data_IF_183822892238
#
_entry.id   IF_183822892238
#
_cell.length_a   1.000
_cell.length_b   1.000
_cell.length_c   1.000
_cell.angle_alpha   90.00
_cell.angle_beta   90.00
_cell.angle_gamma   90.00
#
_symmetry.space_group_name_H-M   'P 1'
#
loop_
_entity.id
_entity.type
_entity.pdbx_description
1 polymer ?
#
# COMPACT_ATOMS: atom_id res chain seq x y z
N UNK A 1 0.62 -9.63 10.93
CA UNK A 1 -0.86 -9.71 9.85
C UNK A 1 -0.39 -7.72 10.07
N UNK A 2 -0.90 -7.39 8.99
CA UNK A 2 -1.09 -6.01 8.45
C UNK A 2 -2.20 -5.46 8.89
N UNK A 3 -1.59 -3.58 9.65
CA UNK A 3 -3.36 -3.40 10.38
C UNK A 3 -4.45 -3.04 9.00
N UNK A 4 -4.16 -3.39 7.67
CA UNK A 4 -4.88 -2.96 7.20
C UNK A 4 -5.97 -4.68 6.70
N UNK A 5 -5.04 -5.53 7.37
CA UNK A 5 -5.81 -6.85 7.13
C UNK A 5 -6.79 -7.04 8.16
N UNK A 6 -6.17 -6.64 9.45
CA UNK A 6 -6.85 -6.38 10.61
C UNK A 6 -8.02 -5.81 10.54
N UNK A 7 -8.12 -4.79 9.51
CA UNK A 7 -9.42 -3.69 9.86
C UNK A 7 -10.35 -3.94 8.70
N UNK A 8 -10.43 -5.09 8.33
CA UNK A 8 -11.26 -6.02 7.39
C UNK A 8 -11.51 -5.57 5.56
N UNK A 9 -9.93 -4.70 5.41
CA UNK A 9 -9.77 -4.24 3.98
C UNK A 9 -9.07 -5.38 3.25
N UNK A 10 -9.43 -6.22 2.53
CA UNK A 10 -8.97 -7.02 1.77
C UNK A 10 -7.89 -6.31 0.74
N UNK A 11 -6.45 -6.40 0.82
CA UNK A 11 -5.78 -6.09 0.29
C UNK A 11 -5.13 -7.24 -0.63
N UNK A 12 -5.13 -7.54 -1.54
CA UNK A 12 -4.26 -8.63 -2.24
C UNK A 12 -3.31 -7.90 -3.01
N UNK A 13 -1.72 -8.58 -2.58
CA UNK A 13 -0.62 -8.36 -2.85
C UNK A 13 -0.39 -9.78 -3.35
N UNK A 14 -0.29 -9.67 -4.46
CA UNK A 14 0.43 -10.96 -4.83
C UNK A 14 1.30 -11.62 -4.94
N UNK A 15 2.60 -10.45 -4.43
CA UNK A 15 3.95 -10.72 -4.16
C UNK A 15 4.22 -10.91 -2.54
N UNK A 16 3.32 -11.16 -1.77
CA UNK A 16 3.09 -11.53 -0.35
C UNK A 16 3.77 -10.34 0.58
N UNK A 17 3.33 -9.31 0.17
CA UNK A 17 4.57 -7.70 0.75
C UNK A 17 5.92 -7.58 0.38
N UNK A 18 6.51 -8.44 -0.51
CA UNK A 18 7.79 -7.70 -1.20
C UNK A 18 7.90 -6.00 -1.76
N UNK A 19 7.13 -5.62 -1.80
CA UNK A 19 6.82 -4.05 -2.71
C UNK A 19 7.21 -4.28 -4.33
N UNK A 20 6.82 -5.73 -4.67
CA UNK A 20 7.21 -5.76 -6.23
C UNK A 20 5.72 -5.35 -7.20
N UNK A 21 4.78 -6.08 -6.65
CA UNK A 21 3.77 -6.12 -7.34
C UNK A 21 2.53 -4.92 -7.30
N UNK A 22 2.78 -3.78 -6.98
CA UNK A 22 1.98 -2.44 -6.95
C UNK A 22 0.34 -2.73 -6.75
N UNK A 23 0.37 -3.83 -6.13
CA UNK A 23 -1.18 -3.93 -5.86
C UNK A 23 -1.88 -3.52 -4.68
N UNK A 24 -0.81 -2.97 -3.66
CA UNK A 24 -1.32 -2.65 -2.31
C UNK A 24 -0.71 -1.11 -2.32
N UNK A 25 -0.94 -0.22 -3.59
CA UNK A 25 -1.03 0.82 -3.67
C UNK A 25 -2.00 1.94 -2.40
N UNK A 26 -1.25 2.52 -2.04
CA UNK A 26 -2.35 3.68 -1.08
C UNK A 26 -1.44 5.13 -0.97
N UNK A 27 -2.61 5.99 -1.37
CA UNK A 27 -2.49 7.50 -0.76
C UNK A 27 -2.71 7.61 0.15
N UNK A 28 -1.54 8.71 0.62
CA UNK A 28 -1.81 9.47 2.49
C UNK A 28 -2.42 10.31 2.14
N UNK A 29 -3.15 11.08 2.58
CA UNK A 29 -4.22 12.22 2.86
C UNK A 29 -3.04 12.58 3.78
N UNK A 30 -3.17 12.16 5.17
CA UNK A 30 -2.58 13.03 6.39
C UNK A 30 -1.88 11.70 7.33
N UNK A 31 -1.30 12.34 8.09
CA UNK A 31 -0.39 11.67 9.40
C UNK A 31 0.95 11.49 8.60
N UNK A 32 1.88 10.67 9.35
CA UNK A 32 3.49 10.49 8.89
C UNK A 32 3.48 8.94 8.97
N UNK A 33 4.23 8.15 7.95
CA UNK A 33 4.57 7.29 7.66
C UNK A 33 6.03 7.10 7.46
N UNK A 34 6.97 5.91 8.54
CA UNK A 34 7.94 5.69 8.41
C UNK A 34 8.26 4.34 7.66
N UNK A 35 9.32 3.98 6.77
CA UNK A 35 9.24 3.24 6.50
C UNK A 35 10.75 3.10 5.22
N UNK A 36 10.81 1.58 5.04
CA UNK A 36 11.50 1.28 3.57
C UNK A 36 11.38 1.75 2.06
N UNK A 37 11.67 2.57 1.56
CA UNK A 37 11.41 2.80 0.20
C UNK A 37 11.43 1.63 -0.88
N UNK A 38 10.53 1.66 -1.47
CA UNK A 38 10.11 0.78 -2.42
C UNK A 38 11.56 0.20 -3.25
N UNK A 39 11.80 -1.16 -3.27
CA UNK A 39 13.04 -1.15 -3.75
C UNK A 39 13.35 -1.15 -4.88
N UNK A 40 11.95 -0.97 -5.99
CA UNK A 40 12.34 -0.65 -7.22
C UNK A 40 11.57 0.49 -8.27
N UNK A 41 11.42 1.44 -6.78
CA UNK A 41 10.32 2.45 -7.29
C UNK A 41 10.82 3.87 -6.97
N UNK A 42 10.79 4.93 -8.15
CA UNK A 42 11.19 6.17 -7.79
C UNK A 42 10.01 6.62 -6.17
N UNK A 43 11.24 7.48 -5.91
CA UNK A 43 10.19 8.21 -4.81
C UNK A 43 8.99 9.01 -5.25
N UNK A 44 8.18 8.36 -4.84
CA UNK A 44 6.82 9.02 -4.74
C UNK A 44 6.42 9.87 -3.68
N UNK A 45 5.69 10.87 -4.07
CA UNK A 45 5.54 12.07 -2.45
C UNK A 45 4.21 11.15 -1.59
N UNK A 46 2.99 11.15 -2.08
CA UNK A 46 2.30 10.89 -1.41
C UNK A 46 1.71 9.12 -1.54
N UNK A 47 1.96 9.00 -2.48
CA UNK A 47 2.00 7.35 -2.76
C UNK A 47 2.76 6.53 -2.52
N UNK A 48 2.42 5.53 -1.70
CA UNK A 48 3.10 4.13 -0.98
C UNK A 48 2.28 3.03 -1.37
N UNK A 49 3.15 1.69 -1.33
CA UNK A 49 2.93 0.41 -1.26
C UNK A 49 2.63 0.35 0.43
N UNK A 50 1.43 0.15 0.73
CA UNK A 50 1.10 -0.16 2.10
C UNK A 50 1.93 -1.56 3.04
N UNK A 51 2.97 -2.08 2.06
CA UNK A 51 3.48 -3.45 2.27
C UNK A 51 4.79 -3.18 2.97
N UNK A 52 5.42 -1.46 2.73
CA UNK A 52 6.43 -1.25 2.23
C UNK A 52 6.67 -0.15 3.42
N UNK A 53 5.21 0.31 3.99
CA UNK A 53 4.90 1.55 4.91
C UNK A 53 4.97 1.34 6.47
N UNK A 54 5.08 2.25 7.80
CA UNK A 54 4.66 1.68 8.72
C UNK A 54 4.44 3.33 9.23
N UNK A 55 2.72 2.96 9.77
CA UNK A 55 2.62 4.37 10.45
C UNK A 55 3.52 4.69 11.60
N UNK A 56 3.66 6.13 11.80
CA UNK A 56 4.02 6.65 13.30
C UNK A 56 3.24 6.36 14.25
N UNK A 57 3.67 5.63 15.11
CA UNK A 57 3.05 5.23 16.23
C UNK A 57 2.25 6.76 17.33
N UNK A 58 2.79 7.57 17.01
CA UNK A 58 2.70 8.98 17.56
C UNK A 58 1.57 9.99 16.97
N UNK A 59 0.86 9.31 15.99
CA UNK A 59 -0.53 9.77 14.95
C UNK A 59 -1.22 8.80 14.47
N UNK A 60 -2.12 9.32 13.79
CA UNK A 60 -3.13 8.81 12.86
C UNK A 60 -3.25 9.11 11.49
N UNK A 61 -3.47 8.04 10.84
CA UNK A 61 -2.34 7.89 9.24
C UNK A 61 -4.06 7.64 8.57
N UNK A 62 -4.33 8.76 7.98
CA UNK A 62 -5.34 8.59 6.83
C UNK A 62 -4.86 8.53 5.33
N UNK A 63 -5.47 6.94 4.67
CA UNK A 63 -4.75 6.48 3.70
C UNK A 63 -6.34 6.42 2.78
N UNK A 64 -5.91 6.65 1.47
CA UNK A 64 -6.80 6.00 0.56
C UNK A 64 -6.35 4.59 -0.45
N UNK A 65 -7.04 3.99 -0.23
CA UNK A 65 -6.72 2.54 -1.02
C UNK A 65 -6.94 2.91 -2.28
N UNK A 66 -5.54 3.19 -3.49
CA UNK A 66 -5.79 3.13 -4.65
C UNK A 66 -6.24 1.40 -5.58
N UNK A 67 -7.58 1.48 -5.78
CA UNK A 67 -7.76 0.07 -6.00
C UNK A 67 -7.40 0.26 -7.08
N UNK A 68 -6.57 -1.00 -8.07
CA UNK A 68 -6.05 -1.23 -9.21
C UNK A 68 -7.35 -2.19 -9.64
N UNK A 69 -7.91 -2.00 -10.57
CA UNK A 69 -8.49 -2.84 -11.40
C UNK A 69 -7.75 -3.33 -12.73
N UNK A 70 -7.00 -4.35 -11.83
CA UNK A 70 -6.51 -5.36 -12.84
C UNK A 70 -8.12 -6.37 -13.22
N UNK A 71 -8.48 -5.89 -14.48
CA UNK A 71 -8.94 -6.91 -15.43
C UNK A 71 -8.36 -7.99 -15.82
N UNK A 72 -8.43 -8.85 -15.32
CA UNK A 72 -7.96 -10.05 -16.05
C UNK A 72 -7.91 -10.32 -17.67
N UNK A 73 -6.53 -9.94 -18.06
CA UNK A 73 -6.88 -9.90 -19.26
C UNK A 73 -7.64 -11.67 -20.29
N UNK A 74 -7.99 -12.71 -19.26
CA UNK A 74 -8.12 -13.73 -19.44
C UNK A 74 -10.02 -14.17 -19.94
N UNK A 75 -10.60 -12.79 -20.28
CA UNK A 75 -12.16 -12.97 -20.75
C UNK A 75 -12.02 -11.81 -21.58
N UNK A 76 -11.09 -11.46 -22.65
CA UNK A 76 -11.16 -10.69 -23.79
C UNK A 76 -11.39 -11.97 -25.08
#
# INVERSE_FOLDING_TARGET
MSHLHSAGEQLIGQCGGHGICSQCMVEVHEGKVVGIQEPMAEPRENRKLACCVQPDPSEDVTVELQRTNFSNPKNM
#
